data_IF_196551504063
#
_entry.id   IF_196551504063
#
_cell.length_a   1.000
_cell.length_b   1.000
_cell.length_c   1.000
_cell.angle_alpha   90.00
_cell.angle_beta   90.00
_cell.angle_gamma   90.00
#
_symmetry.space_group_name_H-M   'P 1'
#
loop_
_entity.id
_entity.type
_entity.pdbx_description
1 polymer ?
#
# COMPACT_ATOMS: atom_id res chain seq x y z
N UNK A 1 -0.81 23.27 -12.33
CA UNK A 1 -0.75 22.13 -11.48
C UNK A 1 -0.53 22.96 -9.87
N UNK A 2 -1.40 22.04 -8.33
CA UNK A 2 -0.39 22.86 -7.40
C UNK A 2 0.51 22.00 -7.29
N UNK A 3 1.32 23.21 -6.35
CA UNK A 3 2.99 22.99 -6.25
C UNK A 3 2.51 22.16 -4.29
N UNK A 4 2.84 21.16 -4.37
CA UNK A 4 2.90 20.82 -3.30
C UNK A 4 4.25 20.53 -2.22
N UNK A 5 3.87 21.42 -1.37
CA UNK A 5 5.21 21.99 -0.61
C UNK A 5 5.58 21.34 0.60
N UNK A 6 6.53 20.46 0.41
CA UNK A 6 6.56 19.83 1.49
C UNK A 6 7.83 20.11 2.75
N UNK A 7 7.14 19.70 4.18
CA UNK A 7 8.09 20.47 5.13
C UNK A 7 9.01 20.36 5.09
N UNK A 8 10.07 19.69 4.49
CA UNK A 8 11.24 19.47 4.25
C UNK A 8 11.90 21.11 3.79
N UNK A 9 11.51 21.30 2.10
CA UNK A 9 11.61 22.30 1.44
C UNK A 9 11.29 23.59 2.48
N UNK A 10 10.28 23.85 2.95
CA UNK A 10 10.31 24.70 3.81
C UNK A 10 11.58 24.51 5.08
N UNK A 11 12.19 23.77 5.29
CA UNK A 11 13.24 23.58 6.50
C UNK A 11 14.16 23.87 5.92
N UNK A 12 14.64 23.31 4.62
CA UNK A 12 15.95 24.21 3.79
C UNK A 12 15.69 25.63 3.63
N UNK A 13 14.55 25.97 3.05
CA UNK A 13 14.40 27.53 3.03
C UNK A 13 14.93 28.34 4.02
N UNK A 14 14.61 27.50 5.53
CA UNK A 14 14.82 28.39 6.64
C UNK A 14 16.13 27.96 7.34
N UNK A 15 16.83 27.21 6.71
CA UNK A 15 18.35 26.94 6.96
C UNK A 15 18.94 27.77 5.78
N UNK A 16 18.47 28.55 5.18
CA UNK A 16 19.49 28.94 3.91
C UNK A 16 19.80 31.16 4.76
N UNK A 17 20.64 31.57 4.61
CA UNK A 17 20.11 33.13 4.68
C UNK A 17 19.48 33.91 3.98
N UNK A 18 19.17 34.90 5.14
CA UNK A 18 17.40 35.17 4.23
C UNK A 18 18.01 36.21 2.90
N UNK A 19 19.02 36.89 3.26
CA UNK A 19 19.58 37.36 1.44
C UNK A 19 19.04 36.67 0.82
N UNK A 20 19.63 34.99 0.96
CA UNK A 20 19.06 33.69 -0.72
C UNK A 20 17.64 33.17 -0.24
N UNK A 21 17.04 32.75 0.99
CA UNK A 21 15.77 32.46 1.11
C UNK A 21 14.78 33.05 -0.23
N UNK A 22 14.59 34.45 -0.16
CA UNK A 22 13.58 34.50 -1.10
C UNK A 22 13.81 34.19 -2.48
N UNK A 23 15.20 34.36 -3.54
CA UNK A 23 15.59 33.71 -4.29
C UNK A 23 15.33 32.10 -4.93
N UNK A 24 15.52 31.76 -3.64
CA UNK A 24 15.69 29.89 -3.68
C UNK A 24 13.74 29.55 -3.84
N UNK A 25 12.95 30.10 -2.86
CA UNK A 25 11.72 29.68 -3.12
C UNK A 25 11.24 30.25 -4.06
N UNK A 26 11.61 31.58 -4.76
CA UNK A 26 11.39 32.27 -5.57
C UNK A 26 11.04 31.16 -7.20
N UNK A 27 12.58 30.15 -7.24
CA UNK A 27 13.20 29.18 -8.37
C UNK A 27 12.59 28.31 -8.14
N UNK A 28 12.38 27.28 -6.79
CA UNK A 28 10.81 26.48 -6.70
C UNK A 28 9.50 27.10 -7.16
N UNK A 29 8.77 28.36 -7.07
CA UNK A 29 7.98 28.32 -7.26
C UNK A 29 7.85 28.41 -8.55
N UNK A 30 8.84 29.58 -9.44
CA UNK A 30 8.86 29.37 -11.16
C UNK A 30 9.28 27.93 -12.04
N UNK A 31 10.02 27.17 -11.02
CA UNK A 31 10.04 25.79 -11.82
C UNK A 31 8.57 25.04 -11.55
N UNK A 32 8.49 25.10 -10.46
CA UNK A 32 7.07 24.44 -10.35
C UNK A 32 6.03 25.02 -11.41
N UNK A 33 5.54 25.90 -11.79
CA UNK A 33 4.85 26.86 -12.63
C UNK A 33 5.04 26.94 -13.74
N UNK A 34 6.59 27.17 -14.06
CA UNK A 34 6.78 27.61 -15.65
C UNK A 34 7.72 26.74 -15.99
N UNK A 35 8.50 25.72 -15.40
CA UNK A 35 9.12 24.92 -15.55
C UNK A 35 11.05 25.59 -16.07
N UNK A 36 11.14 26.85 -15.71
CA UNK A 36 11.97 27.22 -15.61
C UNK A 36 13.00 27.06 -14.55
N UNK A 37 13.96 26.54 -14.99
CA UNK A 37 15.09 27.08 -14.29
C UNK A 37 15.88 27.88 -13.73
N UNK A 38 16.66 27.77 -12.54
CA UNK A 38 17.41 28.97 -12.16
C UNK A 38 18.74 29.31 -13.17
N UNK A 39 18.96 30.28 -13.56
CA UNK A 39 19.96 30.29 -14.21
C UNK A 39 21.46 30.93 -13.55
N UNK A 40 22.57 30.02 -14.17
CA UNK A 40 24.12 30.38 -13.25
C UNK A 40 24.27 29.04 -12.10
N UNK A 41 25.10 29.77 -11.15
CA UNK A 41 25.26 28.89 -10.19
C UNK A 41 25.22 29.06 -8.44
N UNK A 42 24.16 29.58 -8.31
CA UNK A 42 23.61 30.06 -7.02
C UNK A 42 24.34 28.88 -6.08
N UNK A 43 24.36 29.70 -4.75
CA UNK A 43 24.56 28.73 -3.86
C UNK A 43 24.29 27.62 -3.40
N UNK A 44 22.29 27.88 -3.35
CA UNK A 44 21.33 26.96 -3.35
C UNK A 44 20.99 25.87 -4.08
N UNK A 45 21.78 26.14 -5.47
CA UNK A 45 21.63 25.17 -6.61
C UNK A 45 21.72 23.78 -6.30
N UNK A 46 22.46 22.70 -5.52
CA UNK A 46 22.48 21.83 -4.99
C UNK A 46 21.25 21.45 -4.64
N UNK A 47 20.85 21.88 -3.32
CA UNK A 47 19.74 21.85 -2.42
C UNK A 47 18.29 22.25 -3.98
N UNK A 48 18.33 22.80 -4.73
CA UNK A 48 17.43 22.83 -5.57
C UNK A 48 17.23 21.35 -6.41
N UNK A 49 18.33 21.02 -6.66
CA UNK A 49 18.38 20.07 -7.57
C UNK A 49 17.80 18.50 -7.03
N UNK A 50 18.46 18.40 -5.38
CA UNK A 50 17.25 17.61 -4.60
C UNK A 50 15.84 17.57 -4.63
N UNK A 51 15.38 19.23 -4.81
CA UNK A 51 13.98 19.25 -4.29
C UNK A 51 13.71 19.02 -5.91
N UNK A 52 13.86 19.43 -6.81
CA UNK A 52 13.41 19.18 -8.56
C UNK A 52 13.05 17.64 -8.97
N UNK A 53 13.71 17.13 -8.35
CA UNK A 53 13.38 15.50 -8.39
C UNK A 53 12.22 15.37 -7.81
N UNK A 54 12.25 15.59 -6.45
CA UNK A 54 11.12 15.26 -5.69
C UNK A 54 9.68 16.20 -6.41
N UNK A 55 10.31 16.99 -6.54
CA UNK A 55 8.63 17.84 -7.48
C UNK A 55 8.04 16.99 -8.31
N UNK A 56 9.04 16.55 -9.39
CA UNK A 56 8.71 16.00 -10.30
C UNK A 56 8.32 14.68 -10.35
N UNK A 57 8.66 13.56 -8.71
CA UNK A 57 8.43 12.49 -8.76
C UNK A 57 6.58 12.71 -7.87
N UNK A 58 6.42 14.09 -7.45
CA UNK A 58 5.09 14.77 -6.44
C UNK A 58 4.26 15.32 -7.81
N UNK A 59 4.85 16.13 -9.10
CA UNK A 59 4.14 16.09 -10.30
C UNK A 59 3.39 14.35 -11.29
N UNK A 60 4.47 13.25 -11.30
CA UNK A 60 3.95 12.32 -12.37
C UNK A 60 3.22 11.28 -10.67
N UNK A 61 2.84 11.64 -9.66
CA UNK A 61 2.44 11.02 -8.59
C UNK A 61 0.53 11.33 -9.21
N UNK A 62 0.81 13.12 -8.61
CA UNK A 62 -0.08 13.35 -8.85
C UNK A 62 -1.28 13.21 -10.17
N UNK A 63 -0.53 13.23 -11.22
CA UNK A 63 -0.89 13.21 -12.84
C UNK A 63 -1.75 11.83 -12.66
N UNK A 64 -0.71 10.26 -11.73
CA UNK A 64 -1.42 9.46 -11.88
C UNK A 64 -2.39 8.77 -10.98
N UNK A 65 -2.49 10.14 -9.94
CA UNK A 65 -3.49 9.80 -8.76
C UNK A 65 -5.46 10.32 -10.28
N UNK A 66 -4.76 11.85 -10.47
CA UNK A 66 -6.09 12.22 -11.60
C UNK A 66 -6.40 11.30 -12.61
N UNK A 67 -5.18 10.88 -12.75
CA UNK A 67 -5.87 9.78 -14.32
C UNK A 67 -6.67 8.22 -13.63
N UNK A 68 -6.01 7.84 -12.37
CA UNK A 68 -6.60 6.64 -11.52
C UNK A 68 -8.05 7.17 -11.40
N UNK A 69 -8.47 8.47 -11.12
CA UNK A 69 -9.57 9.17 -10.29
C UNK A 69 -10.48 9.29 -11.87
N UNK A 70 -9.75 9.38 -12.57
CA UNK A 70 -10.85 10.02 -14.09
C UNK A 70 -11.49 8.71 -14.72
N UNK A 71 -10.22 7.84 -14.39
CA UNK A 71 -10.81 6.20 -14.94
C UNK A 71 -11.65 5.64 -14.14
N UNK A 72 -11.53 5.38 -13.02
CA UNK A 72 -12.52 5.42 -11.85
C UNK A 72 -13.92 6.07 -11.96
N UNK A 73 -14.04 7.28 -12.01
CA UNK A 73 -15.51 8.08 -12.18
C UNK A 73 -15.83 7.84 -13.94
N UNK A 74 -15.22 7.91 -14.81
CA UNK A 74 -15.79 7.56 -15.94
C UNK A 74 -16.12 5.78 -16.13
N UNK A 75 -16.21 5.11 -15.51
CA UNK A 75 -16.72 4.14 -15.71
C UNK A 75 -18.57 4.07 -14.99
N UNK A 76 -17.83 4.92 -13.52
CA UNK A 76 -19.60 4.85 -13.33
C UNK A 76 -20.61 5.75 -14.21
N UNK A 77 -19.77 6.40 -14.94
CA UNK A 77 -21.01 7.15 -15.95
C UNK A 77 -21.25 5.91 -16.86
N UNK A 78 -20.41 5.53 -17.42
CA UNK A 78 -20.93 4.49 -18.83
C UNK A 78 -21.78 2.74 -18.42
N UNK A 79 -21.74 2.95 -16.86
CA UNK A 79 -22.87 2.06 -16.21
C UNK A 79 -24.19 2.19 -16.19
N UNK A 80 -24.74 3.72 -16.28
CA UNK A 80 -25.62 4.37 -16.64
C UNK A 80 -26.49 4.21 -18.00
N UNK A 81 -25.78 3.28 -19.07
CA UNK A 81 -26.66 3.31 -20.21
C UNK A 81 -25.81 2.15 -20.98
N UNK A 82 -26.93 0.86 -21.36
CA UNK A 82 -26.43 -0.04 -22.15
C UNK A 82 -26.49 -1.46 -21.52
N UNK A 83 -27.76 -1.87 -21.55
CA UNK A 83 -27.90 -3.40 -21.05
C UNK A 83 -27.45 -4.18 -22.53
N UNK A 84 -27.17 -5.33 -22.93
CA UNK A 84 -26.99 -6.39 -23.75
C UNK A 84 -25.42 -5.71 -24.69
N UNK A 85 -24.68 -6.34 -24.08
CA UNK A 85 -23.39 -6.97 -24.84
C UNK A 85 -21.98 -8.19 -23.91
N UNK A 86 -22.66 -8.69 -22.80
CA UNK A 86 -21.58 -10.03 -22.27
C UNK A 86 -21.08 -10.66 -22.89
N UNK A 87 -21.32 -10.99 -24.10
CA UNK A 87 -20.84 -12.38 -25.10
C UNK A 87 -19.74 -11.48 -25.91
N UNK A 88 -19.50 -10.19 -26.21
CA UNK A 88 -18.77 -9.69 -27.15
C UNK A 88 -17.14 -9.32 -26.44
N UNK A 89 -17.47 -8.72 -25.02
CA UNK A 89 -16.37 -9.01 -24.45
C UNK A 89 -15.16 -9.84 -24.03
N UNK A 90 -16.01 -11.24 -23.81
CA UNK A 90 -15.24 -11.96 -23.22
C UNK A 90 -14.16 -12.67 -24.34
N UNK A 91 -14.36 -12.39 -25.66
CA UNK A 91 -13.49 -13.32 -26.36
C UNK A 91 -12.58 -11.92 -27.21
N UNK A 92 -13.06 -10.37 -27.00
CA UNK A 92 -11.46 -9.23 -26.69
C UNK A 92 -10.36 -9.49 -25.80
N UNK A 93 -11.49 -10.25 -24.40
CA UNK A 93 -10.17 -10.13 -23.46
C UNK A 93 -9.44 -11.27 -23.25
N UNK A 94 -9.82 -12.56 -24.51
CA UNK A 94 -9.30 -13.41 -24.61
C UNK A 94 -7.97 -13.33 -25.19
N UNK A 95 -7.95 -12.41 -26.45
CA UNK A 95 -7.28 -12.70 -27.74
C UNK A 95 -5.71 -11.81 -27.38
N UNK A 96 -6.43 -10.26 -26.25
CA UNK A 96 -5.38 -9.35 -25.92
C UNK A 96 -4.35 -10.05 -24.78
N UNK A 97 -4.83 -11.36 -24.16
CA UNK A 97 -3.66 -11.84 -23.45
C UNK A 97 -2.73 -12.70 -23.79
N UNK A 98 -3.52 -12.97 -25.35
CA UNK A 98 -2.68 -14.15 -25.89
C UNK A 98 -1.77 -13.22 -26.84
N UNK A 99 -1.48 -12.22 -27.04
CA UNK A 99 -1.25 -11.27 -27.91
C UNK A 99 0.30 -10.59 -27.35
N UNK A 100 -0.02 -10.54 -25.88
CA UNK A 100 0.74 -9.60 -24.99
C UNK A 100 1.96 -10.96 -24.28
N UNK A 101 1.64 -12.09 -24.63
CA UNK A 101 2.43 -13.19 -24.11
C UNK A 101 3.72 -13.68 -25.51
N UNK A 102 3.20 -12.68 -26.44
CA UNK A 102 4.55 -12.68 -27.76
C UNK A 102 5.73 -12.34 -27.85
N UNK A 103 5.74 -11.04 -26.98
CA UNK A 103 6.79 -10.11 -26.91
C UNK A 103 7.78 -10.33 -25.66
N UNK A 104 8.27 -11.29 -25.18
CA UNK A 104 9.50 -11.48 -24.32
C UNK A 104 10.59 -10.80 -25.51
N UNK A 105 11.01 -9.51 -24.99
CA UNK A 105 12.60 -9.15 -25.26
C UNK A 105 12.98 -9.45 -23.45
N UNK A 106 14.10 -9.70 -23.56
CA UNK A 106 15.07 -10.32 -22.67
C UNK A 106 16.13 -9.09 -22.58
N UNK A 107 16.11 -7.86 -22.01
CA UNK A 107 17.38 -7.29 -21.66
C UNK A 107 17.65 -7.14 -19.96
N UNK A 108 18.86 -8.12 -19.91
CA UNK A 108 19.61 -8.79 -18.64
C UNK A 108 20.35 -7.56 -17.81
N UNK A 109 19.69 -6.42 -16.93
CA UNK A 109 20.83 -6.02 -16.32
C UNK A 109 21.26 -6.15 -15.15
N UNK A 110 22.88 -6.25 -14.80
CA UNK A 110 23.81 -6.43 -13.85
C UNK A 110 23.71 -5.94 -12.71
N UNK A 111 23.42 -6.56 -11.45
CA UNK A 111 23.44 -6.38 -10.45
C UNK A 111 24.46 -5.67 -9.85
N UNK A 112 24.30 -4.47 -9.40
CA UNK A 112 25.29 -3.27 -9.16
C UNK A 112 25.41 -3.31 -7.30
N UNK A 113 26.41 -4.49 -6.70
CA UNK A 113 27.00 -4.44 -5.81
C UNK A 113 27.24 -3.06 -4.89
N UNK A 114 26.87 -2.83 -4.66
CA UNK A 114 27.01 -1.41 -3.01
C UNK A 114 27.47 -2.00 -1.79
N UNK A 115 28.77 -1.59 -1.66
CA UNK A 115 29.55 -2.31 -0.51
C UNK A 115 28.91 -1.13 0.73
N UNK A 116 28.00 -1.74 1.75
CA UNK A 116 27.54 -1.13 2.94
C UNK A 116 28.82 -0.50 3.94
N UNK A 117 28.17 0.47 4.31
CA UNK A 117 29.37 0.60 5.08
C UNK A 117 29.35 -0.37 6.44
N UNK A 118 30.44 -0.27 7.25
CA UNK A 118 30.69 -1.02 8.22
C UNK A 118 29.30 -0.87 9.22
N UNK A 119 28.18 -1.66 9.33
CA UNK A 119 27.30 -1.63 10.05
C UNK A 119 27.64 -1.74 11.65
N UNK A 120 27.75 -1.07 12.48
CA UNK A 120 27.79 -0.63 14.13
C UNK A 120 26.34 -1.29 14.45
N UNK A 121 26.30 -2.11 15.14
CA UNK A 121 24.71 -2.48 15.30
C UNK A 121 25.06 -1.68 16.70
N UNK A 122 23.82 -1.09 17.04
CA UNK A 122 22.89 -0.07 18.14
C UNK A 122 22.79 -1.41 18.61
N UNK A 123 23.67 -1.45 19.76
CA UNK A 123 23.81 -2.62 21.15
C UNK A 123 22.18 -2.92 21.46
N UNK A 124 21.80 -3.54 22.07
CA UNK A 124 20.65 -3.45 22.70
C UNK A 124 19.42 -2.36 23.06
N UNK A 125 18.37 -2.97 22.23
CA UNK A 125 17.02 -2.98 22.04
C UNK A 125 16.56 -4.29 22.49
N UNK A 126 16.39 -4.85 23.66
CA UNK A 126 15.93 -5.79 24.37
C UNK A 126 14.34 -5.59 24.34
N UNK A 127 13.92 -6.74 23.75
CA UNK A 127 12.49 -6.96 23.59
C UNK A 127 11.38 -5.86 23.02
N UNK A 128 11.68 -5.50 22.37
CA UNK A 128 10.21 -4.82 22.26
C UNK A 128 9.78 -5.87 21.26
N UNK A 129 8.64 -6.28 22.30
CA UNK A 129 7.14 -6.88 21.54
C UNK A 129 7.03 -6.60 19.96
N UNK A 130 7.38 -8.14 19.65
CA UNK A 130 6.36 -7.85 17.64
C UNK A 130 5.44 -7.51 17.34
N UNK A 131 5.41 -6.16 16.46
CA UNK A 131 4.24 -5.28 16.73
C UNK A 131 2.98 -6.00 16.09
N UNK A 132 1.86 -5.54 16.08
CA UNK A 132 0.77 -6.38 16.70
C UNK A 132 0.24 -7.30 14.92
N UNK A 133 0.47 -6.32 13.67
CA UNK A 133 0.32 -6.91 12.34
C UNK A 133 1.15 -8.29 11.95
N UNK A 134 2.17 -8.43 13.00
CA UNK A 134 3.48 -9.11 12.55
C UNK A 134 3.00 -10.60 13.63
N UNK A 135 2.11 -10.34 14.94
CA UNK A 135 1.76 -11.57 15.60
C UNK A 135 0.71 -11.83 14.68
N UNK A 136 -0.42 -11.36 14.08
CA UNK A 136 -1.52 -11.30 13.38
C UNK A 136 -1.09 -12.17 12.05
N UNK A 137 0.20 -11.83 11.46
CA UNK A 137 0.46 -12.43 10.37
C UNK A 137 1.41 -13.89 10.74
N UNK A 138 1.95 -14.06 11.84
CA UNK A 138 2.23 -15.62 12.94
C UNK A 138 1.51 -16.32 12.68
N UNK A 139 0.02 -15.72 13.82
CA UNK A 139 -1.53 -16.31 13.54
C UNK A 139 -2.03 -17.05 12.01
N UNK A 140 -1.59 -16.00 11.34
CA UNK A 140 -2.23 -16.61 10.36
C UNK A 140 -1.32 -17.74 9.36
N UNK A 141 0.40 -18.37 9.26
CA UNK A 141 1.01 -18.80 9.04
C UNK A 141 1.03 -19.85 9.98
N UNK A 142 0.76 -19.84 11.17
CA UNK A 142 0.40 -20.99 12.46
C UNK A 142 -0.92 -21.78 11.63
N UNK A 143 -2.07 -20.99 10.89
CA UNK A 143 -3.31 -21.60 10.56
C UNK A 143 -3.26 -22.31 9.41
N UNK A 144 -2.85 -21.62 8.67
CA UNK A 144 -2.60 -22.15 7.42
C UNK A 144 -1.23 -23.13 6.68
N UNK A 145 -0.82 -23.21 7.65
CA UNK A 145 0.91 -23.51 7.84
C UNK A 145 1.69 -22.57 6.30
N UNK A 146 1.53 -21.56 5.93
CA UNK A 146 2.07 -20.34 5.31
C UNK A 146 3.49 -19.71 6.12
N UNK A 147 4.28 -19.62 4.84
CA UNK A 147 5.37 -18.93 5.33
C UNK A 147 5.48 -17.06 4.94
N UNK A 148 3.93 -16.53 5.00
CA UNK A 148 4.36 -15.26 4.89
C UNK A 148 5.06 -14.09 5.38
N UNK A 149 5.71 -13.59 5.33
CA UNK A 149 7.03 -13.03 5.71
C UNK A 149 6.61 -11.06 5.86
N UNK A 150 6.05 -11.12 4.67
CA UNK A 150 5.58 -9.38 4.69
C UNK A 150 4.23 -9.50 4.04
N UNK A 151 3.30 -8.53 4.12
CA UNK A 151 2.01 -8.23 4.09
C UNK A 151 2.05 -6.62 3.44
N UNK A 152 0.99 -6.52 2.54
CA UNK A 152 0.70 -5.29 2.17
C UNK A 152 0.55 -4.01 3.37
N UNK A 153 1.16 -2.62 3.06
CA UNK A 153 0.82 -1.84 3.95
C UNK A 153 -0.40 -1.42 4.52
N UNK A 154 -1.44 -1.67 3.38
CA UNK A 154 -3.27 -1.17 3.69
C UNK A 154 -3.61 -2.40 4.92
N UNK A 155 -2.87 -3.65 4.81
CA UNK A 155 -3.44 -4.34 5.40
C UNK A 155 -2.93 -4.21 6.99
N UNK A 156 -1.83 -3.66 7.21
CA UNK A 156 -0.82 -3.64 8.22
C UNK A 156 -1.87 -2.41 8.79
N UNK A 157 -1.87 -0.85 8.59
CA UNK A 157 -2.57 0.04 8.64
C UNK A 157 -3.54 -0.88 9.36
N UNK A 158 -4.56 -1.64 8.61
CA UNK A 158 -5.86 -1.53 9.06
C UNK A 158 -5.50 -2.70 10.62
N UNK A 159 -4.93 -3.48 10.81
CA UNK A 159 -4.43 -3.90 12.16
C UNK A 159 -4.44 -3.03 13.05
N UNK A 160 -3.23 -2.47 12.73
CA UNK A 160 -2.57 -1.44 14.07
C UNK A 160 -4.23 -0.02 14.16
N UNK A 161 -4.33 0.40 13.58
CA UNK A 161 -5.47 1.22 13.53
C UNK A 161 -6.70 -0.07 14.85
N UNK A 162 -6.78 -1.23 14.56
CA UNK A 162 -7.57 -2.65 15.20
C UNK A 162 -7.20 -2.87 16.47
N UNK A 163 -5.77 -2.25 17.21
CA UNK A 163 -5.14 -3.27 17.61
C UNK A 163 -5.72 -2.82 19.10
N UNK A 164 -6.36 -2.08 19.79
CA UNK A 164 -7.08 -1.47 20.91
C UNK A 164 -8.44 -2.16 21.07
N UNK A 165 -8.98 -2.47 19.73
CA UNK A 165 -10.68 -3.18 19.78
C UNK A 165 -10.93 -4.63 19.08
N UNK A 166 -9.54 -4.99 18.87
CA UNK A 166 -9.56 -6.91 19.05
C UNK A 166 -8.03 -7.43 19.65
N UNK A 167 -8.44 -8.70 20.40
CA UNK A 167 -7.27 -9.38 20.54
C UNK A 167 -6.54 -9.91 19.89
N UNK A 168 -5.14 -10.66 19.82
CA UNK A 168 -4.88 -11.36 19.10
C UNK A 168 -5.19 -12.82 19.06
N UNK A 169 -6.02 -13.25 19.93
CA UNK A 169 -6.87 -14.62 20.16
C UNK A 169 -8.06 -14.25 19.60
N UNK A 170 -9.33 -13.18 19.54
CA UNK A 170 -10.15 -13.31 18.44
C UNK A 170 -9.56 -13.22 17.20
N UNK A 171 -8.42 -12.72 16.81
CA UNK A 171 -7.46 -12.47 15.22
C UNK A 171 -7.52 -14.09 15.07
N UNK A 172 -6.91 -14.87 16.04
CA UNK A 172 -6.94 -16.38 15.77
C UNK A 172 -7.86 -17.35 15.15
N UNK A 173 -8.91 -17.28 16.61
CA UNK A 173 -10.53 -17.88 16.26
C UNK A 173 -10.90 -17.26 14.84
N UNK A 174 -10.87 -15.99 14.49
CA UNK A 174 -11.20 -15.45 13.13
C UNK A 174 -10.45 -16.05 12.05
N UNK A 175 -9.30 -16.28 11.95
CA UNK A 175 -8.76 -16.54 10.87
C UNK A 175 -8.85 -18.58 10.83
N UNK A 176 -9.02 -19.27 12.27
CA UNK A 176 -9.49 -20.57 11.85
C UNK A 176 -10.75 -20.75 11.77
N UNK A 177 -11.78 -20.04 12.07
CA UNK A 177 -13.47 -20.04 11.44
C UNK A 177 -13.48 -19.95 9.85
N UNK A 178 -12.49 -19.08 9.12
CA UNK A 178 -12.42 -19.08 8.04
C UNK A 178 -12.04 -19.78 7.20
N UNK A 179 -10.48 -20.58 7.76
CA UNK A 179 -9.99 -21.64 7.43
C UNK A 179 -10.95 -23.16 7.50
N UNK A 180 -11.56 -23.33 8.35
CA UNK A 180 -12.45 -23.62 8.03
C UNK A 180 -13.64 -24.14 7.28
N UNK A 181 -14.44 -23.23 7.56
CA UNK A 181 -15.56 -22.45 6.56
C UNK A 181 -15.10 -22.49 5.09
N UNK A 182 -14.27 -22.26 4.93
CA UNK A 182 -13.49 -21.82 3.45
C UNK A 182 -12.61 -23.32 2.96
N UNK A 183 -12.42 -24.54 3.21
CA UNK A 183 -11.60 -25.74 3.60
C UNK A 183 -12.23 -26.41 2.48
N UNK A 184 -13.74 -26.30 2.38
CA UNK A 184 -13.80 -27.20 1.03
C UNK A 184 -14.47 -26.75 0.16
N UNK A 185 -14.06 -25.25 -0.24
CA UNK A 185 -14.67 -24.50 -0.95
C UNK A 185 -13.86 -23.84 -2.43
N UNK A 186 -14.04 -23.44 -3.41
CA UNK A 186 -12.83 -22.87 -3.98
C UNK A 186 -12.18 -21.71 -3.47
N UNK A 187 -12.61 -20.95 -2.05
CA UNK A 187 -11.60 -19.87 -1.79
C UNK A 187 -10.72 -20.13 -0.92
N UNK A 188 -10.74 -21.65 -0.92
CA UNK A 188 -9.19 -22.51 -0.03
C UNK A 188 -7.98 -21.58 -0.18
N UNK A 189 -7.91 -21.27 -1.53
CA UNK A 189 -6.68 -20.80 -2.12
C UNK A 189 -6.30 -19.23 -1.90
N UNK A 190 -7.60 -19.10 -1.87
CA UNK A 190 -7.56 -17.21 -1.75
C UNK A 190 -7.38 -16.45 -0.31
N UNK A 191 -7.34 -17.39 1.02
CA UNK A 191 -6.81 -17.21 1.97
C UNK A 191 -5.51 -16.62 1.89
N UNK A 192 -5.51 -15.06 2.00
CA UNK A 192 -4.20 -14.45 1.86
C UNK A 192 -4.25 -13.52 2.73
N UNK A 193 -3.66 -12.34 3.32
CA UNK A 193 -3.19 -11.87 4.42
C UNK A 193 -3.87 -10.44 3.95
N UNK A 194 -4.01 -10.27 2.61
CA UNK A 194 -4.62 -9.41 1.58
C UNK A 194 -6.29 -9.36 1.68
N UNK A 195 -6.89 -10.92 2.06
CA UNK A 195 -8.16 -10.93 2.07
C UNK A 195 -8.43 -11.30 3.55
N UNK A 196 -7.87 -12.02 4.57
CA UNK A 196 -8.66 -11.70 5.66
C UNK A 196 -8.17 -9.96 6.62
N UNK A 197 -7.02 -9.57 6.11
CA UNK A 197 -6.69 -8.48 7.16
C UNK A 197 -7.02 -6.94 5.78
N UNK A 198 -7.69 -7.56 4.80
CA UNK A 198 -7.55 -6.47 4.26
C UNK A 198 -9.04 -5.15 4.83
N UNK A 199 -8.91 -3.63 4.28
CA UNK A 199 -9.80 -3.01 5.42
C UNK A 199 -11.47 -3.20 4.83
N UNK A 200 -11.61 -3.71 4.15
CA UNK A 200 -13.28 -4.27 2.71
C UNK A 200 -13.96 -4.99 3.79
N UNK A 201 -12.88 -6.16 4.65
CA UNK A 201 -13.36 -7.68 4.97
C UNK A 201 -12.93 -8.00 6.35
N UNK A 202 -12.40 -7.17 6.57
CA UNK A 202 -11.79 -7.16 8.30
C UNK A 202 -12.21 -7.66 9.23
N UNK A 203 -13.22 -6.11 9.66
CA UNK A 203 -13.89 -6.18 10.34
C UNK A 203 -15.25 -6.86 10.41
N UNK A 204 -15.85 -7.30 9.43
CA UNK A 204 -17.10 -7.86 8.59
C UNK A 204 -16.50 -9.71 9.23
N UNK A 205 -14.97 -10.06 8.84
CA UNK A 205 -14.95 -11.38 9.24
C UNK A 205 -15.20 -11.54 10.84
N UNK A 206 -14.39 -10.98 11.21
CA UNK A 206 -14.03 -10.57 13.01
C UNK A 206 -15.62 -10.86 13.65
N UNK A 207 -16.42 -9.81 13.14
CA UNK A 207 -17.73 -10.17 13.54
C UNK A 207 -18.58 -11.51 13.35
N UNK A 208 -18.25 -11.82 12.40
CA UNK A 208 -19.04 -13.39 11.73
C UNK A 208 -18.43 -14.29 12.41
N UNK A 209 -17.22 -14.59 13.02
CA UNK A 209 -16.17 -15.17 13.78
C UNK A 209 -16.48 -15.07 14.96
N UNK A 210 -17.20 -13.96 15.93
CA UNK A 210 -17.84 -13.73 17.31
C UNK A 210 -18.88 -13.90 17.46
N UNK A 211 -19.90 -13.59 16.33
CA UNK A 211 -21.39 -14.42 16.36
C UNK A 211 -21.09 -15.85 16.36
N UNK A 212 -20.67 -16.81 15.18
CA UNK A 212 -20.05 -18.59 15.46
C UNK A 212 -19.87 -18.54 16.79
N UNK A 213 -18.65 -17.66 18.01
CA UNK A 213 -18.54 -18.44 18.88
C UNK A 213 -19.70 -17.92 19.78
N UNK A 214 -20.41 -17.29 19.60
CA UNK A 214 -21.48 -16.70 20.99
C UNK A 214 -22.17 -17.70 20.48
N UNK A 215 -23.14 -18.40 19.74
CA UNK A 215 -23.63 -19.46 19.35
C UNK A 215 -23.35 -20.61 19.75
N UNK A 216 -21.83 -20.86 19.35
CA UNK A 216 -21.82 -22.09 20.09
C UNK A 216 -21.62 -22.34 21.82
N UNK A 217 -21.16 -21.55 22.06
CA UNK A 217 -21.40 -21.17 23.70
C UNK A 217 -23.07 -21.02 24.06
N UNK A 218 -24.08 -20.47 23.30
CA UNK A 218 -25.51 -20.72 23.54
C UNK A 218 -25.84 -21.75 23.30
N UNK A 219 -25.35 -23.07 22.61
CA UNK A 219 -25.45 -24.37 22.23
C UNK A 219 -24.80 -25.22 23.35
N UNK A 220 -23.71 -24.72 23.85
CA UNK A 220 -23.57 -25.77 25.00
C UNK A 220 -24.09 -25.32 26.40
N UNK A 221 -24.12 -24.27 26.65
CA UNK A 221 -25.69 -24.12 27.74
C UNK A 221 -26.50 -25.05 27.66
N UNK A 222 -27.11 -25.24 26.39
CA UNK A 222 -28.51 -25.92 26.30
C UNK A 222 -28.28 -27.12 26.45
N UNK A 223 -26.79 -27.63 26.48
CA UNK A 223 -26.40 -28.99 26.31
C UNK A 223 -26.12 -30.03 28.01
N UNK A 224 -26.45 -28.70 28.87
CA UNK A 224 -26.15 -29.14 30.18
C UNK A 224 -27.10 -29.09 31.00
#
# INVERSE_FOLDING_TARGET
MPMVIHDDFWAAAKAMPEKQRAAFVYALAAYSFEGVEPAGSPPWLPTFLVIKDRLEMGAKASEKGRRMANARWGKKNAQASGGSDAQAYAAAHAQAHAQASATQDAEKEKEKEKELPPYSPPEDHACAEPPFWLQCLGALNDALGTAYTTMPEKCRLTLERNEAAYSLGQVRDMVAYKRDGWANTKYRKALTPNTLFGPDHFEQYMHEAKDDAKEAQAYAEYDR
#
